data_IF_463924650332
#
_entry.id   IF_463924650332
#
_cell.length_a   1.000
_cell.length_b   1.000
_cell.length_c   1.000
_cell.angle_alpha   90.00
_cell.angle_beta   90.00
_cell.angle_gamma   90.00
#
_symmetry.space_group_name_H-M   'P 1'
#
loop_
_entity.id
_entity.type
_entity.pdbx_description
1 polymer ?
#
# COMPACT_ATOMS: atom_id res chain seq x y z
N UNK A 1 -16.42 -7.02 10.40
CA UNK A 1 -15.53 -6.94 10.07
C UNK A 1 -15.65 -5.53 9.12
N UNK A 2 -14.72 -4.73 9.44
CA UNK A 2 -14.74 -3.07 8.64
C UNK A 2 -13.41 -2.89 8.22
N UNK A 3 -13.05 -3.14 7.01
CA UNK A 3 -11.90 -1.98 6.22
C UNK A 3 -12.18 -1.06 5.66
N UNK A 4 -11.54 -0.21 6.02
CA UNK A 4 -11.60 1.42 5.06
C UNK A 4 -9.55 1.64 4.84
N UNK A 5 -9.91 1.78 3.28
CA UNK A 5 -8.51 2.83 2.77
C UNK A 5 -8.68 3.91 3.07
N UNK A 6 -8.29 4.27 3.95
CA UNK A 6 -8.59 5.65 4.98
C UNK A 6 -7.13 6.49 3.50
N UNK A 7 -6.47 6.34 3.12
CA UNK A 7 -5.20 6.97 2.56
C UNK A 7 -4.56 6.23 1.83
N UNK A 8 -3.81 7.61 1.44
CA UNK A 8 -2.37 6.90 0.78
C UNK A 8 -1.03 8.32 0.84
N UNK A 9 0.04 7.91 1.66
CA UNK A 9 1.25 8.84 2.23
C UNK A 9 2.32 8.62 1.28
N UNK A 10 3.03 9.78 1.02
CA UNK A 10 4.16 9.63 1.11
C UNK A 10 4.34 9.24 -1.38
N UNK A 11 3.57 9.32 -1.71
CA UNK A 11 2.96 8.20 -3.35
C UNK A 11 4.20 9.25 -4.44
N UNK A 12 5.19 8.57 -4.73
CA UNK A 12 5.75 9.12 -6.08
C UNK A 12 5.78 8.62 -7.00
N UNK A 13 5.72 8.81 -8.04
CA UNK A 13 4.97 8.13 -8.98
C UNK A 13 6.66 8.46 -9.97
N UNK A 14 7.59 7.51 -10.23
CA UNK A 14 9.15 7.58 -10.86
C UNK A 14 9.16 7.22 -12.48
N UNK A 15 8.27 6.86 -12.95
CA UNK A 15 8.13 6.24 -14.34
C UNK A 15 6.41 6.14 -15.06
N UNK A 16 6.15 6.04 -16.01
CA UNK A 16 4.77 5.62 -16.54
C UNK A 16 5.13 4.10 -16.85
N UNK A 17 3.56 3.39 -16.39
CA UNK A 17 3.27 2.25 -16.96
C UNK A 17 2.85 2.29 -18.30
N UNK A 18 3.44 1.51 -19.29
CA UNK A 18 2.61 1.40 -20.97
C UNK A 18 1.73 0.03 -20.72
N UNK A 19 0.90 0.30 -22.18
CA UNK A 19 -0.13 -0.38 -22.01
C UNK A 19 0.60 -2.07 -22.10
N UNK A 20 0.40 -2.68 -21.75
CA UNK A 20 1.37 -4.32 -22.05
C UNK A 20 2.20 -4.25 -21.47
N UNK A 21 2.20 -3.60 -20.49
CA UNK A 21 3.21 -3.59 -19.21
C UNK A 21 3.14 -4.92 -18.00
N UNK A 22 3.87 -5.78 -18.32
CA UNK A 22 3.75 -6.68 -16.64
C UNK A 22 4.08 -5.87 -15.32
N UNK A 23 3.78 -5.95 -14.41
CA UNK A 23 3.48 -5.51 -13.07
C UNK A 23 3.41 -6.20 -12.14
N UNK A 24 4.40 -6.39 -11.11
CA UNK A 24 4.39 -6.75 -9.47
C UNK A 24 4.41 -5.98 -8.34
N UNK A 25 3.10 -5.87 -8.08
CA UNK A 25 3.18 -4.95 -6.54
C UNK A 25 3.17 -5.40 -5.24
N UNK A 26 4.93 -5.33 -4.63
CA UNK A 26 5.60 -5.55 -3.45
C UNK A 26 4.90 -4.88 -2.27
N UNK A 27 4.49 -5.43 -1.30
CA UNK A 27 3.66 -4.92 0.01
C UNK A 27 4.47 -5.35 1.00
N UNK A 28 4.62 -4.34 2.35
CA UNK A 28 5.70 -4.67 3.12
C UNK A 28 4.83 -3.89 4.66
N UNK A 29 4.45 -4.63 5.74
CA UNK A 29 4.03 -4.50 6.89
C UNK A 29 4.93 -2.97 7.31
N UNK A 30 4.74 -1.63 7.20
CA UNK A 30 5.81 -0.57 7.76
C UNK A 30 5.33 -0.71 9.52
N UNK A 31 4.16 -0.63 9.38
CA UNK A 31 3.64 -0.06 11.41
C UNK A 31 2.52 -0.47 11.82
N UNK A 32 2.09 -1.12 12.58
CA UNK A 32 0.62 -1.06 12.88
C UNK A 32 0.39 -0.61 14.14
N UNK A 33 -0.41 0.08 14.19
CA UNK A 33 -1.35 0.82 15.63
C UNK A 33 -2.65 0.56 16.29
N UNK A 34 -2.62 0.40 17.71
CA UNK A 34 -4.50 0.41 17.86
C UNK A 34 -4.71 1.61 18.30
N UNK A 35 -5.58 2.29 17.99
CA UNK A 35 -6.97 3.24 17.64
C UNK A 35 -7.66 3.06 18.99
N UNK A 36 -7.26 2.36 20.02
CA UNK A 36 -8.49 2.35 20.82
C UNK A 36 -9.61 1.05 19.86
N UNK A 37 -9.24 0.39 19.69
CA UNK A 37 -10.43 -0.44 18.87
C UNK A 37 -10.18 -0.86 17.43
N UNK A 38 -9.86 0.56 16.80
CA UNK A 38 -9.31 0.49 15.51
C UNK A 38 -8.15 -0.15 15.02
N UNK A 39 -7.71 -0.75 14.73
CA UNK A 39 -6.24 -0.85 14.37
C UNK A 39 -5.59 -0.24 12.61
N UNK A 40 -4.54 0.65 12.71
CA UNK A 40 -4.12 1.44 11.77
C UNK A 40 -3.28 0.98 11.45
N UNK A 41 -2.81 0.66 10.19
CA UNK A 41 -2.15 0.30 9.30
C UNK A 41 -1.56 0.56 8.43
N UNK A 42 -0.29 1.09 8.47
CA UNK A 42 0.63 1.67 7.25
C UNK A 42 1.52 0.52 6.44
N UNK A 43 1.30 -0.04 5.44
CA UNK A 43 1.61 -0.86 4.06
C UNK A 43 2.65 0.09 3.45
N UNK A 44 3.55 0.05 3.24
CA UNK A 44 4.42 0.29 2.34
C UNK A 44 4.44 -0.40 1.19
N UNK A 45 4.44 0.43 -0.07
CA UNK A 45 4.12 -0.66 -1.38
C UNK A 45 4.60 0.08 -1.98
N UNK A 46 5.49 -1.02 -3.37
CA UNK A 46 6.34 -0.40 -4.65
C UNK A 46 5.49 -1.46 -5.46
N UNK A 47 5.96 -0.41 -6.72
CA UNK A 47 5.34 -1.06 -7.91
C UNK A 47 6.13 -1.26 -8.95
N UNK A 48 6.54 -2.55 -9.19
CA UNK A 48 7.71 -3.22 -10.11
C UNK A 48 6.83 -3.06 -11.62
N UNK A 49 7.47 -2.97 -12.56
CA UNK A 49 7.54 -2.74 -13.83
C UNK A 49 8.98 -4.26 -14.05
N UNK A 50 8.47 -5.46 -14.91
CA UNK A 50 9.82 -6.09 -15.42
C UNK A 50 10.24 -5.61 -16.41
N UNK A 51 11.50 -6.18 -16.22
CA UNK A 51 12.66 -5.70 -16.80
C UNK A 51 12.95 -4.20 -16.66
N UNK A 52 12.16 -3.63 -15.25
CA UNK A 52 12.72 -2.17 -15.01
C UNK A 52 13.59 -1.96 -14.12
N UNK A 53 14.47 -1.06 -14.16
CA UNK A 53 15.37 -0.77 -12.30
C UNK A 53 14.52 -0.13 -11.64
N UNK A 54 13.92 0.78 -12.12
CA UNK A 54 12.83 1.77 -11.33
C UNK A 54 11.62 1.30 -11.52
N UNK A 55 10.81 1.17 -10.04
CA UNK A 55 9.42 0.97 -9.98
C UNK A 55 8.93 2.00 -10.69
N UNK A 56 7.40 1.62 -10.89
CA UNK A 56 6.46 2.42 -11.17
C UNK A 56 6.17 3.90 -10.37
N UNK A 57 5.94 3.43 -9.25
CA UNK A 57 5.90 4.28 -7.86
C UNK A 57 6.02 3.78 -6.64
N UNK A 58 6.45 4.31 -5.89
CA UNK A 58 6.52 3.99 -4.29
C UNK A 58 5.48 5.12 -3.73
N UNK A 59 4.65 4.30 -2.37
CA UNK A 59 4.41 4.87 -1.14
C UNK A 59 4.20 3.67 -0.35
N UNK A 60 3.01 4.73 0.44
CA UNK A 60 2.49 4.22 1.46
C UNK A 60 1.13 4.06 1.86
N UNK A 61 0.22 2.75 2.10
CA UNK A 61 -1.38 2.82 2.02
C UNK A 61 -1.66 2.80 3.77
N UNK A 62 -2.44 3.33 4.03
CA UNK A 62 -2.84 3.47 4.83
C UNK A 62 -3.97 3.12 5.24
N UNK A 63 -4.65 1.61 6.13
CA UNK A 63 -5.67 1.03 6.54
C UNK A 63 -5.92 1.18 7.58
N UNK A 64 -7.62 1.33 7.96
CA UNK A 64 -7.92 1.50 9.39
C UNK A 64 -8.83 0.09 9.29
N UNK A 65 -8.83 -1.15 10.24
CA UNK A 65 -9.51 -2.13 10.58
C UNK A 65 -10.28 -2.26 11.72
N UNK A 66 -11.23 -2.28 11.92
CA UNK A 66 -12.30 -2.69 12.58
C UNK A 66 -12.66 -4.53 12.75
N UNK A 67 -11.92 -5.26 13.61
CA UNK A 67 -11.84 -6.25 14.21
C UNK A 67 -13.33 -6.48 14.82
N UNK A 68 -14.97 -7.03 14.51
CA UNK A 68 -15.73 -6.81 15.59
C UNK A 68 -15.22 -8.42 16.08
N UNK A 69 -14.94 -8.81 17.38
CA UNK A 69 -14.79 -9.96 18.16
C UNK A 69 -16.57 -10.39 18.05
N UNK A 70 -16.66 -11.91 17.89
CA UNK A 70 -17.64 -12.55 18.10
C UNK A 70 -17.98 -12.87 19.12
#
# INVERSE_FOLDING_TARGET
KMEINYGIESLKFAQPVLVNSNIRLKAKLASIVNLRGVTKVHMAIEMEIENKKKPAFTGEVVFLYHFITA
#
